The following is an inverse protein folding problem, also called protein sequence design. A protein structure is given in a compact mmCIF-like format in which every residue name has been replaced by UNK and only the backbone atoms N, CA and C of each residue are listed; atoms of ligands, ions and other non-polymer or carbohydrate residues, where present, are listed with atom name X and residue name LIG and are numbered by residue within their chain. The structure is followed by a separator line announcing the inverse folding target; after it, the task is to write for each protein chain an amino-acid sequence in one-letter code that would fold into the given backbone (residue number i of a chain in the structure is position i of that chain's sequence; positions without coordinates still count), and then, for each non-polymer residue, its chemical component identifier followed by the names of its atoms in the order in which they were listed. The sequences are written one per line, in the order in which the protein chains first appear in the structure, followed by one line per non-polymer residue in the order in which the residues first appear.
data_IF_928363754881
#
_entry.id   IF_928363754881
#
_cell.length_a   1.000
_cell.length_b   1.000
_cell.length_c   1.000
_cell.angle_alpha   90.00
_cell.angle_beta   90.00
_cell.angle_gamma   90.00
#
_symmetry.space_group_name_H-M   'P 1'
#
loop_
_entity.id
_entity.type
_entity.pdbx_description
1 polymer ?
#
# COMPACT_ATOMS: atom_id res chain seq x y z
N UNK A 1 -1.89 -15.20 -13.19
CA UNK A 1 -1.01 -14.64 -12.09
C UNK A 1 0.04 -13.85 -12.65
N UNK A 2 1.03 -14.31 -12.60
CA UNK A 2 2.39 -13.75 -12.82
C UNK A 2 2.22 -12.54 -14.37
N UNK A 3 1.30 -12.65 -15.67
CA UNK A 3 1.11 -11.81 -16.85
C UNK A 3 0.54 -11.08 -15.82
N UNK A 4 -0.83 -10.92 -15.60
CA UNK A 4 -1.55 -9.67 -15.15
C UNK A 4 -1.01 -8.78 -13.81
N UNK A 5 0.09 -9.35 -13.29
CA UNK A 5 1.21 -8.58 -12.68
C UNK A 5 1.89 -7.43 -13.34
N UNK A 6 2.53 -7.87 -14.13
CA UNK A 6 3.12 -7.45 -15.48
C UNK A 6 2.61 -6.58 -16.22
N UNK A 7 1.33 -6.96 -16.18
CA UNK A 7 0.31 -5.70 -16.92
C UNK A 7 0.09 -4.95 -15.97
N UNK A 8 -0.20 -4.67 -15.16
CA UNK A 8 -0.22 -3.54 -14.50
C UNK A 8 0.59 -3.30 -14.02
N UNK A 9 1.89 -3.74 -14.16
CA UNK A 9 3.19 -2.45 -13.82
C UNK A 9 3.74 -1.93 -15.06
N UNK A 10 2.95 -2.28 -16.55
CA UNK A 10 3.65 -1.78 -17.80
C UNK A 10 2.06 -0.82 -17.93
N UNK A 11 1.09 -1.11 -17.74
CA UNK A 11 -0.19 -0.26 -17.84
C UNK A 11 0.42 1.15 -16.99
N UNK A 12 0.86 1.54 -15.99
CA UNK A 12 1.17 2.70 -15.46
C UNK A 12 2.70 3.50 -15.71
N UNK A 13 2.43 4.61 -16.46
CA UNK A 13 3.39 5.28 -16.85
C UNK A 13 4.00 6.60 -15.95
N UNK A 14 3.23 6.98 -15.32
CA UNK A 14 2.78 8.22 -14.41
C UNK A 14 3.46 7.66 -12.59
N UNK A 15 4.18 7.82 -12.15
CA UNK A 15 4.14 8.21 -10.74
C UNK A 15 4.11 9.31 -9.82
N UNK A 16 3.90 9.06 -8.83
CA UNK A 16 3.11 8.05 -7.83
C UNK A 16 1.74 8.27 -8.66
N UNK A 17 1.03 7.27 -8.49
CA UNK A 17 -0.38 7.09 -8.82
C UNK A 17 -1.45 6.41 -7.77
N UNK A 18 -2.61 6.31 -7.70
CA UNK A 18 -3.65 5.61 -6.87
C UNK A 18 -3.91 4.34 -8.06
N UNK A 19 -4.39 3.73 -7.43
CA UNK A 19 -4.24 1.88 -7.84
C UNK A 19 -5.93 2.11 -7.71
N UNK A 20 -6.61 1.32 -8.32
CA UNK A 20 -7.87 0.55 -8.55
C UNK A 20 -7.64 -0.30 -7.22
N UNK A 21 -8.87 -0.37 -6.32
CA UNK A 21 -8.50 -1.62 -5.24
C UNK A 21 -8.28 -2.71 -5.61
N UNK A 22 -9.08 -3.35 -6.74
CA UNK A 22 -8.78 -4.16 -7.42
C UNK A 22 -7.36 -4.79 -7.46
N UNK A 23 -6.92 -3.84 -8.45
CA UNK A 23 -5.35 -4.00 -8.60
C UNK A 23 -3.92 -3.98 -7.67
N UNK A 24 -4.43 -2.87 -6.22
CA UNK A 24 -4.06 -2.89 -5.36
C UNK A 24 -3.74 -4.45 -4.86
N UNK A 25 -4.97 -5.05 -4.09
CA UNK A 25 -4.99 -6.28 -3.96
C UNK A 25 -4.46 -6.98 -4.52
N UNK A 26 -4.57 -7.19 -5.87
CA UNK A 26 -3.58 -8.10 -6.74
C UNK A 26 -1.83 -7.76 -6.81
N UNK A 27 -1.62 -6.92 -6.32
CA UNK A 27 -0.43 -6.52 -6.36
C UNK A 27 -0.63 -6.45 -4.87
N UNK A 28 -1.04 -6.38 -3.79
CA UNK A 28 -0.35 -6.79 -2.85
C UNK A 28 -0.06 -8.35 -2.39
N UNK A 29 -0.66 -9.29 -3.07
CA UNK A 29 -0.23 -10.86 -2.77
C UNK A 29 1.29 -11.01 -3.45
N UNK A 30 1.71 -10.18 -4.52
CA UNK A 30 3.08 -10.70 -4.94
C UNK A 30 4.22 -9.53 -4.15
N UNK A 31 3.95 -8.49 -3.23
CA UNK A 31 4.43 -7.72 -3.06
C UNK A 31 5.24 -8.37 -0.88
N UNK A 32 6.50 -7.82 -1.00
CA UNK A 32 6.47 -8.09 0.68
C UNK A 32 6.21 -7.14 1.14
N UNK A 33 5.53 -7.06 2.58
CA UNK A 33 5.17 -6.43 3.31
C UNK A 33 6.74 -5.76 4.47
N UNK A 34 6.46 -4.51 4.35
CA UNK A 34 7.92 -3.67 4.58
C UNK A 34 7.86 -3.91 6.28
N UNK A 35 8.16 -4.44 7.35
CA UNK A 35 7.99 -5.12 8.58
C UNK A 35 8.76 -4.10 9.17
N UNK A 36 9.56 -3.22 8.53
CA UNK A 36 10.62 -1.46 8.97
C UNK A 36 9.76 -0.44 9.06
N UNK A 37 8.56 -0.64 7.89
CA UNK A 37 8.00 0.49 7.97
C UNK A 37 6.89 1.13 8.78
N UNK A 38 6.82 2.37 9.75
CA UNK A 38 6.22 2.66 10.88
C UNK A 38 6.75 2.96 11.73
N UNK A 39 8.07 1.79 12.09
CA UNK A 39 9.05 1.45 13.29
C UNK A 39 9.72 3.19 13.14
N UNK A 40 10.33 3.70 12.02
CA UNK A 40 11.17 4.54 12.31
C UNK A 40 10.70 6.21 12.18
N UNK A 41 9.15 5.90 12.35
CA UNK A 41 8.42 7.63 12.32
C UNK A 41 8.83 7.54 14.07
N UNK A 42 9.51 9.05 14.35
CA UNK A 42 10.40 8.77 16.02
C UNK A 42 9.63 9.14 16.95
N UNK A 43 7.90 8.74 16.47
CA UNK A 43 6.84 8.87 17.86
C UNK A 43 5.81 8.09 17.87
N UNK A 44 6.06 6.96 17.51
CA UNK A 44 4.91 5.48 17.61
C UNK A 44 4.97 4.81 18.81
N UNK A 45 4.78 5.62 19.97
CA UNK A 45 4.39 4.53 21.43
C UNK A 45 2.72 4.39 21.00
N UNK A 46 2.53 3.50 20.61
CA UNK A 46 1.20 2.95 20.43
C UNK A 46 0.29 3.26 19.35
N UNK A 47 -0.28 1.91 18.98
CA UNK A 47 -1.64 2.34 17.81
C UNK A 47 -2.13 2.28 16.63
N UNK A 48 -1.64 1.22 15.71
CA UNK A 48 -2.88 0.68 15.15
C UNK A 48 -2.07 1.16 13.64
N UNK A 49 -1.23 0.30 12.97
CA UNK A 49 -0.89 0.07 11.75
C UNK A 49 -2.16 0.62 10.88
N UNK A 50 -2.57 1.56 10.55
CA UNK A 50 -3.54 1.92 9.21
C UNK A 50 -3.05 2.34 8.14
N UNK A 51 -1.62 2.20 7.88
CA UNK A 51 -0.75 2.42 6.98
C UNK A 51 0.09 1.25 6.97
N UNK A 52 0.18 0.68 5.81
CA UNK A 52 1.40 -0.34 5.32
C UNK A 52 2.03 0.08 4.00
N UNK A 53 3.31 -0.67 4.00
CA UNK A 53 4.00 -0.39 2.93
C UNK A 53 4.33 -2.18 2.44
N UNK A 54 4.32 -2.38 1.04
CA UNK A 54 4.84 -3.47 0.54
C UNK A 54 5.85 -3.02 -0.45
N UNK A 55 6.48 -3.67 -0.73
CA UNK A 55 7.53 -3.78 -2.04
C UNK A 55 8.01 -5.16 -2.84
N UNK A 56 8.30 -4.52 -3.99
CA UNK A 56 8.62 -5.65 -4.91
C UNK A 56 9.71 -4.88 -5.72
N UNK A 57 10.74 -5.87 -5.76
CA UNK A 57 12.25 -5.73 -6.66
C UNK A 57 12.31 -6.67 -7.61
N UNK A 58 12.72 -6.16 -8.65
CA UNK A 58 12.48 -6.62 -10.23
C UNK A 58 13.80 -5.70 -11.16
N UNK A 59 14.85 -6.96 -11.98
CA UNK A 59 15.80 -5.96 -12.36
C UNK A 59 16.45 -4.34 -11.51
N UNK A 60 16.60 -3.99 -11.19
CA UNK A 60 16.75 -3.22 -10.04
C UNK A 60 15.94 -2.21 -9.72
N UNK A 61 14.58 -2.00 -10.37
CA UNK A 61 13.66 -1.04 -10.15
C UNK A 61 12.83 -1.79 -8.84
N UNK A 62 12.84 -0.52 -7.79
CA UNK A 62 12.01 -0.86 -6.72
C UNK A 62 10.45 -0.49 -6.90
N UNK A 63 9.83 -1.07 -6.78
CA UNK A 63 8.33 -0.76 -6.86
C UNK A 63 7.62 -0.70 -5.26
N UNK A 64 6.61 0.30 -5.42
CA UNK A 64 6.14 0.35 -3.64
C UNK A 64 4.69 0.44 -4.05
N UNK A 65 3.75 -0.06 -2.62
CA UNK A 65 2.68 -0.26 -2.63
C UNK A 65 2.39 0.30 -1.33
N UNK A 66 1.36 1.28 -1.06
CA UNK A 66 1.03 1.79 0.12
C UNK A 66 -0.20 1.36 0.17
N UNK A 67 -0.82 0.88 1.35
CA UNK A 67 -2.37 0.78 1.76
C UNK A 67 -2.60 1.18 2.69
N UNK A 68 -3.77 2.13 2.39
CA UNK A 68 -4.10 3.10 3.29
C UNK A 68 -5.54 3.00 3.62
N UNK A 69 -5.94 2.71 5.24
CA UNK A 69 -7.11 2.64 5.38
C UNK A 69 -7.65 4.06 6.17
N UNK A 70 -9.10 4.17 5.01
CA UNK A 70 -9.96 5.28 5.59
C UNK A 70 -10.93 5.43 6.67
N UNK A 71 -11.31 6.09 7.28
CA UNK A 71 -12.03 6.48 8.13
C UNK A 71 -13.50 7.13 7.95
N UNK A 72 -14.50 7.45 8.58
CA UNK A 72 -15.88 8.22 8.34
C UNK A 72 -14.90 10.05 9.27
N UNK A 73 -15.29 10.94 8.55
CA UNK A 73 -15.10 12.24 9.61
C UNK A 73 -15.42 12.13 11.06
N UNK A 74 -14.76 12.58 11.71
CA UNK A 74 -15.19 12.41 13.19
C UNK A 74 -14.96 11.49 14.26
N UNK A 75 -14.65 9.97 13.04
CA UNK A 75 -14.19 8.83 13.57
C UNK A 75 -13.28 8.78 15.28
N UNK A 76 -13.62 8.86 16.29
CA UNK A 76 -13.45 8.89 17.57
C UNK A 76 -12.03 7.70 17.27
N UNK A 77 -12.78 6.31 17.14
CA UNK A 77 -11.74 5.18 17.51
C UNK A 77 -11.13 4.75 16.28
N UNK A 78 -9.84 4.73 15.79
CA UNK A 78 -9.39 4.44 14.10
C UNK A 78 -8.84 2.76 14.49
N UNK A 79 -9.48 2.19 14.02
CA UNK A 79 -9.17 0.85 14.13
C UNK A 79 -9.75 0.18 12.48
N UNK A 80 -8.64 -1.02 12.08
CA UNK A 80 -9.05 -1.47 10.97
C UNK A 80 -10.75 -2.02 10.66
N UNK A 81 -11.38 -2.74 11.92
CA UNK A 81 -12.69 -2.94 12.24
C UNK A 81 -13.58 -1.83 11.95
N UNK A 82 -12.93 -0.52 12.14
CA UNK A 82 -13.84 0.88 12.09
C UNK A 82 -13.87 1.36 11.28
N UNK A 83 -12.95 0.82 10.22
CA UNK A 83 -12.75 1.50 8.35
C UNK A 83 -13.47 1.20 7.85
N UNK A 84 -13.95 2.36 6.52
CA UNK A 84 -15.09 2.45 6.14
C UNK A 84 -14.31 2.07 4.43
N UNK A 85 -13.03 2.18 4.31
CA UNK A 85 -12.76 1.40 3.29
C UNK A 85 -11.01 1.47 3.15
N UNK A 86 -10.28 1.55 1.70
CA UNK A 86 -8.86 0.98 1.88
C UNK A 86 -8.56 1.52 0.38
N UNK A 87 -7.37 2.36 0.41
CA UNK A 87 -6.78 2.78 -0.62
C UNK A 87 -5.43 2.23 -0.87
N UNK A 88 -5.23 1.74 -2.38
CA UNK A 88 -3.91 1.73 -3.06
C UNK A 88 -3.23 2.71 -3.65
N UNK A 89 -1.90 3.18 -3.45
CA UNK A 89 -1.07 4.14 -3.92
C UNK A 89 -0.09 3.33 -4.51
N UNK A 90 0.30 3.86 -5.52
CA UNK A 90 1.42 2.92 -6.47
C UNK A 90 2.90 3.68 -6.46
N UNK A 91 3.88 3.24 -6.02
CA UNK A 91 5.33 4.21 -7.15
C UNK A 91 6.47 3.07 -7.24
N UNK A 92 7.11 4.05 -7.89
CA UNK A 92 8.15 3.04 -8.86
C UNK A 92 9.81 4.09 -8.22
N UNK A 93 10.83 3.50 -7.75
CA UNK A 93 11.80 4.03 -7.68
C UNK A 93 13.13 3.76 -7.98
#
# INVERSE_FOLDING_TARGET
MKKEFIEILMKKKNFPCKLKKKDGELLKSFFEKDINFGMNSINTKKINDLEFRYIYKEEGIKYILLEEYIFKEGETFLSLENSIGVEYYFNKI
#
